data_IF_173860950024
#
_entry.id   IF_173860950024
#
_cell.length_a   1.000
_cell.length_b   1.000
_cell.length_c   1.000
_cell.angle_alpha   90.00
_cell.angle_beta   90.00
_cell.angle_gamma   90.00
#
_symmetry.space_group_name_H-M   'P 1'
#
loop_
_entity.id
_entity.type
_entity.pdbx_description
1 polymer ?
#
# COMPACT_ATOMS: atom_id res chain seq x y z
N UNK A 1 22.87 -15.09 -16.85
CA UNK A 1 22.59 -13.81 -16.82
C UNK A 1 21.28 -13.46 -15.62
N UNK A 2 21.79 -12.74 -15.07
CA UNK A 2 20.86 -12.22 -13.97
C UNK A 2 19.56 -11.36 -14.84
N UNK A 3 18.19 -11.93 -14.19
CA UNK A 3 17.28 -11.40 -14.55
C UNK A 3 16.03 -10.94 -13.48
N UNK A 4 16.06 -9.41 -14.06
CA UNK A 4 14.70 -8.58 -12.45
C UNK A 4 13.61 -8.79 -13.20
N UNK A 5 12.48 -8.86 -12.27
CA UNK A 5 11.48 -8.46 -12.45
C UNK A 5 11.39 -6.72 -11.36
N UNK A 6 10.78 -5.80 -12.48
CA UNK A 6 10.28 -4.19 -12.08
C UNK A 6 9.39 -3.58 -12.72
N UNK A 7 9.32 -2.52 -11.50
CA UNK A 7 8.16 -1.63 -12.35
C UNK A 7 9.06 -0.52 -13.46
N UNK A 8 8.32 -0.45 -14.26
CA UNK A 8 8.88 0.55 -15.47
C UNK A 8 7.78 1.49 -15.61
N UNK A 9 8.24 3.05 -15.28
CA UNK A 9 7.21 3.87 -15.02
C UNK A 9 7.28 4.65 -16.63
N UNK A 10 5.55 4.91 -17.09
CA UNK A 10 5.16 5.18 -18.09
C UNK A 10 4.20 6.48 -17.79
N UNK A 11 3.84 6.71 -17.04
CA UNK A 11 2.69 7.68 -16.66
C UNK A 11 2.72 9.04 -16.76
N UNK A 12 2.46 9.98 -17.20
CA UNK A 12 2.68 11.53 -17.16
C UNK A 12 2.94 12.10 -15.85
N UNK A 13 3.59 13.41 -16.04
CA UNK A 13 3.86 14.20 -14.56
C UNK A 13 2.46 14.52 -13.75
N UNK A 14 2.63 14.09 -12.74
CA UNK A 14 1.21 13.70 -11.36
C UNK A 14 0.07 12.55 -11.61
N UNK A 15 0.33 11.58 -12.93
CA UNK A 15 -0.08 10.85 -12.91
C UNK A 15 0.79 9.56 -13.13
N UNK A 16 1.53 8.94 -12.18
CA UNK A 16 2.28 7.85 -12.12
C UNK A 16 1.57 6.34 -12.78
N UNK A 17 2.28 5.62 -13.72
CA UNK A 17 1.50 4.25 -14.31
C UNK A 17 2.93 3.49 -14.51
N UNK A 18 2.92 2.12 -14.04
CA UNK A 18 3.76 1.51 -13.73
C UNK A 18 3.44 0.39 -14.98
N UNK A 19 4.49 -0.19 -15.27
CA UNK A 19 4.43 -1.62 -16.23
C UNK A 19 4.79 -2.83 -15.36
N UNK A 20 4.71 -3.81 -14.93
CA UNK A 20 5.41 -4.92 -14.04
C UNK A 20 6.35 -5.55 -15.79
N UNK A 21 7.59 -5.17 -15.96
CA UNK A 21 8.43 -6.01 -16.87
C UNK A 21 9.53 -6.44 -16.29
N UNK A 22 10.00 -8.23 -17.35
CA UNK A 22 11.51 -8.79 -16.95
C UNK A 22 11.88 -8.22 -18.09
N UNK A 23 13.53 -7.93 -17.18
CA UNK A 23 14.67 -7.35 -17.94
C UNK A 23 15.41 -8.04 -17.46
N UNK A 24 17.09 -7.55 -18.30
CA UNK A 24 18.34 -8.16 -17.64
C UNK A 24 18.56 -6.86 -16.24
N UNK A 25 19.23 -7.30 -15.72
CA UNK A 25 19.71 -6.13 -14.58
C UNK A 25 20.76 -5.21 -14.84
N UNK A 26 21.46 -5.62 -16.07
CA UNK A 26 22.34 -4.58 -16.57
C UNK A 26 22.05 -3.68 -17.67
N UNK A 27 20.56 -3.54 -18.34
CA UNK A 27 19.76 -2.72 -18.61
C UNK A 27 19.14 -1.59 -17.83
N UNK A 28 19.16 -0.30 -18.50
CA UNK A 28 18.52 0.57 -18.14
C UNK A 28 16.94 0.42 -17.36
N UNK A 29 16.39 0.84 -16.02
CA UNK A 29 14.96 0.64 -16.40
C UNK A 29 13.68 0.86 -17.14
N UNK A 30 13.78 1.60 -18.09
CA UNK A 30 13.33 2.21 -19.03
C UNK A 30 13.45 1.68 -20.55
N UNK A 31 14.90 0.52 -20.38
CA UNK A 31 14.93 -0.33 -21.61
C UNK A 31 14.06 -1.39 -22.03
N UNK A 32 14.48 -1.69 -23.23
CA UNK A 32 14.16 -2.87 -23.43
C UNK A 32 13.50 -4.07 -22.79
N UNK A 33 12.26 -4.12 -22.21
CA UNK A 33 11.91 -5.55 -21.66
C UNK A 33 11.69 -6.71 -22.30
N UNK A 34 12.06 -7.87 -22.16
CA UNK A 34 12.30 -9.11 -22.39
C UNK A 34 10.82 -9.82 -22.53
N UNK A 35 9.55 -9.35 -21.23
CA UNK A 35 8.06 -9.60 -21.37
C UNK A 35 8.09 -8.49 -20.30
N UNK A 36 6.51 -8.27 -20.88
CA UNK A 36 5.32 -7.60 -19.98
C UNK A 36 4.47 -8.56 -18.78
N UNK A 37 4.67 -8.19 -17.51
CA UNK A 37 4.05 -9.67 -16.80
C UNK A 37 2.65 -8.80 -15.87
N UNK A 38 2.15 -7.31 -16.27
CA UNK A 38 1.36 -6.90 -15.68
C UNK A 38 1.58 -5.63 -15.55
N UNK A 39 0.55 -4.56 -15.01
CA UNK A 39 0.73 -3.19 -14.66
C UNK A 39 0.53 -2.53 -13.11
N UNK A 40 0.87 -1.55 -12.81
CA UNK A 40 0.36 -1.21 -11.21
C UNK A 40 0.04 0.49 -11.60
N UNK A 41 -1.06 0.84 -11.00
CA UNK A 41 -1.87 1.87 -10.86
C UNK A 41 -1.90 2.47 -9.56
N UNK A 42 -1.24 3.54 -9.05
CA UNK A 42 -1.52 3.51 -7.35
C UNK A 42 -2.03 4.89 -7.50
N UNK A 43 -2.43 5.48 -8.41
CA UNK A 43 -3.75 6.51 -8.40
C UNK A 43 -5.39 5.81 -8.26
N UNK A 44 -5.94 4.70 -8.88
CA UNK A 44 -6.91 3.69 -8.78
C UNK A 44 -6.88 3.12 -7.55
N UNK A 45 -7.96 3.33 -6.49
CA UNK A 45 -7.64 2.25 -5.10
C UNK A 45 -8.63 1.02 -5.66
N UNK A 46 -9.95 0.91 -6.60
CA UNK A 46 -10.15 -0.35 -7.05
C UNK A 46 -9.67 -1.01 -7.80
N UNK A 47 -9.13 -0.81 -9.36
CA UNK A 47 -8.02 -1.27 -10.45
C UNK A 47 -6.51 -1.24 -10.20
N UNK A 48 -5.98 -0.99 -8.91
CA UNK A 48 -4.35 -0.30 -9.04
C UNK A 48 -3.35 -1.03 -9.76
N UNK A 49 -3.85 -2.98 -9.78
CA UNK A 49 -3.01 -3.74 -10.38
C UNK A 49 -3.11 -4.74 -11.76
N UNK A 50 -3.02 -4.94 -12.17
CA UNK A 50 -3.15 -6.55 -12.42
C UNK A 50 -1.99 -6.93 -13.08
N UNK A 51 -1.70 -8.63 -12.42
CA UNK A 51 -0.33 -9.17 -12.94
C UNK A 51 -0.88 -10.74 -13.35
N UNK A 52 0.38 -11.25 -14.54
CA UNK A 52 -0.11 -12.61 -14.74
C UNK A 52 0.83 -13.48 -14.29
N UNK A 53 0.00 -14.14 -13.32
CA UNK A 53 0.75 -15.19 -12.12
C UNK A 53 1.59 -16.20 -12.39
N UNK A 54 1.33 -16.81 -13.67
CA UNK A 54 1.57 -18.19 -14.62
C UNK A 54 3.50 -17.81 -15.00
N UNK A 55 2.93 -16.42 -15.46
CA UNK A 55 3.88 -16.22 -16.02
C UNK A 55 5.10 -15.42 -15.21
N UNK A 56 4.83 -14.55 -14.00
CA UNK A 56 5.59 -14.33 -12.86
C UNK A 56 6.46 -15.58 -12.07
N UNK A 57 5.13 -16.61 -11.92
CA UNK A 57 5.95 -18.27 -11.26
C UNK A 57 7.06 -18.57 -12.29
N UNK A 58 6.77 -18.17 -13.69
CA UNK A 58 7.31 -18.97 -14.40
C UNK A 58 9.25 -18.73 -14.68
N UNK A 59 8.70 -17.10 -14.63
CA UNK A 59 10.48 -16.32 -14.49
C UNK A 59 11.09 -16.42 -13.06
N UNK A 60 10.22 -16.47 -12.28
CA UNK A 60 10.70 -17.27 -10.51
C UNK A 60 11.30 -17.93 -10.89
N UNK A 61 10.80 -19.07 -11.34
CA UNK A 61 11.64 -20.51 -11.45
C UNK A 61 12.84 -20.41 -12.47
N UNK A 62 12.71 -20.03 -13.31
CA UNK A 62 13.98 -19.40 -14.23
C UNK A 62 15.06 -18.54 -12.97
N UNK A 63 15.49 -18.06 -12.53
CA UNK A 63 15.80 -17.40 -11.45
C UNK A 63 15.65 -15.93 -11.18
N UNK A 64 14.67 -15.22 -11.69
CA UNK A 64 14.04 -13.98 -11.88
C UNK A 64 14.08 -13.55 -10.45
N UNK A 65 15.23 -12.23 -10.41
CA UNK A 65 15.18 -11.72 -9.12
C UNK A 65 13.84 -11.04 -8.60
N UNK A 66 13.09 -10.78 -8.24
CA UNK A 66 11.67 -9.65 -8.28
C UNK A 66 12.29 -8.47 -7.52
N UNK A 67 11.98 -6.79 -7.86
CA UNK A 67 12.28 -6.15 -6.71
C UNK A 67 11.28 -6.02 -5.70
N UNK A 68 11.71 -4.95 -4.97
CA UNK A 68 11.07 -4.79 -3.14
C UNK A 68 9.51 -4.28 -3.71
N UNK A 69 9.58 -3.12 -4.45
CA UNK A 69 8.22 -3.01 -4.72
C UNK A 69 7.27 -4.44 -5.35
N UNK A 70 7.61 -5.28 -6.37
CA UNK A 70 7.18 -6.27 -6.86
C UNK A 70 6.69 -6.97 -5.67
N UNK A 71 7.28 -7.29 -4.94
CA UNK A 71 7.59 -8.55 -4.05
C UNK A 71 6.71 -7.69 -2.57
N UNK A 72 6.71 -6.56 -2.64
CA UNK A 72 4.89 -5.81 -2.09
C UNK A 72 3.93 -6.34 -2.92
N UNK A 73 3.59 -5.88 -4.36
CA UNK A 73 2.64 -6.34 -4.99
C UNK A 73 1.85 -8.12 -5.17
N UNK A 74 2.90 -9.04 -5.15
CA UNK A 74 3.36 -10.44 -4.94
C UNK A 74 2.55 -10.97 -3.48
N UNK A 75 3.09 -10.49 -2.29
CA UNK A 75 2.31 -10.05 -1.18
C UNK A 75 0.99 -9.92 -1.10
N UNK A 76 0.27 -9.36 -1.81
CA UNK A 76 -0.61 -8.61 -1.44
C UNK A 76 -1.83 -9.56 -2.45
N UNK A 77 -1.32 -10.12 -3.41
CA UNK A 77 -2.30 -11.30 -4.38
C UNK A 77 -2.13 -12.29 -3.66
N UNK A 78 -1.45 -12.76 -2.71
CA UNK A 78 -1.01 -14.19 -2.33
C UNK A 78 0.05 -14.71 -3.06
N UNK A 79 0.69 -13.97 -4.03
CA UNK A 79 1.64 -14.78 -5.24
C UNK A 79 2.80 -15.50 -4.46
N UNK A 80 3.53 -14.17 -3.79
CA UNK A 80 4.52 -14.69 -2.92
C UNK A 80 4.54 -16.26 -1.82
N UNK A 81 3.35 -16.11 -1.44
CA UNK A 81 2.63 -17.58 -0.53
C UNK A 81 2.90 -18.92 -1.66
N UNK A 82 2.39 -18.25 -2.77
CA UNK A 82 1.73 -19.96 -3.96
C UNK A 82 3.15 -19.82 -4.03
N UNK A 83 4.32 -19.05 -4.72
CA UNK A 83 5.52 -19.47 -4.85
C UNK A 83 6.31 -20.01 -3.75
N UNK A 84 6.05 -19.96 -2.65
CA UNK A 84 6.99 -20.69 -1.30
C UNK A 84 6.95 -21.88 -1.03
N UNK A 85 5.22 -22.59 -1.11
CA UNK A 85 5.20 -23.41 -0.86
C UNK A 85 5.30 -24.34 -2.37
N UNK A 86 5.53 -23.66 -3.21
CA UNK A 86 6.04 -25.05 -4.44
C UNK A 86 7.10 -25.24 -4.75
N UNK A 87 7.72 -23.70 -3.96
CA UNK A 87 9.40 -24.23 -3.56
C UNK A 87 9.53 -25.31 -2.59
N UNK A 88 8.71 -25.38 -1.79
CA UNK A 88 8.58 -26.45 -0.64
C UNK A 88 7.59 -27.99 -1.05
N UNK A 89 7.97 -27.94 -2.71
CA UNK A 89 7.33 -29.24 -3.32
C UNK A 89 5.93 -29.78 -2.37
N UNK A 90 4.80 -28.83 -1.65
CA UNK A 90 3.60 -28.99 -1.32
C UNK A 90 2.76 -29.29 -2.32
N UNK A 91 1.75 -29.97 -2.53
CA UNK A 91 0.69 -30.53 -3.46
C UNK A 91 -0.18 -29.48 -3.82
N UNK A 92 -0.50 -29.26 -5.07
CA UNK A 92 -1.65 -28.16 -5.50
C UNK A 92 -2.90 -28.11 -4.96
N UNK A 93 -3.16 -29.12 -4.38
CA UNK A 93 -4.58 -29.00 -3.04
C UNK A 93 -4.49 -28.44 -2.15
N UNK A 94 -2.97 -28.88 -1.68
CA UNK A 94 -2.42 -27.69 -0.13
C UNK A 94 -2.28 -26.80 -0.16
N UNK A 95 -1.31 -26.14 -1.54
CA UNK A 95 -1.76 -24.98 -2.16
C UNK A 95 -3.30 -24.08 -1.94
N UNK A 96 -3.77 -24.39 -2.84
CA UNK A 96 -5.14 -23.97 -2.61
C UNK A 96 -5.95 -23.59 -1.38
N UNK A 97 -5.70 -24.49 -0.51
CA UNK A 97 -6.14 -24.59 0.97
C UNK A 97 -5.93 -23.15 1.36
N UNK A 98 -4.86 -23.78 1.37
CA UNK A 98 -3.47 -21.96 2.19
C UNK A 98 -3.59 -20.90 1.59
N UNK A 99 -4.07 -20.75 0.66
CA UNK A 99 -4.78 -19.25 -0.35
C UNK A 99 -5.98 -19.10 0.03
N UNK A 100 -7.10 -20.23 -0.07
CA UNK A 100 -8.12 -20.15 0.58
C UNK A 100 -8.12 -19.70 1.96
N UNK A 101 -7.43 -19.75 3.03
CA UNK A 101 -6.74 -19.44 4.13
C UNK A 101 -6.39 -18.17 4.45
N UNK A 102 -5.34 -18.12 3.62
CA UNK A 102 -4.73 -17.03 3.66
C UNK A 102 -5.72 -15.42 3.32
N UNK A 103 -6.86 -15.68 2.18
CA UNK A 103 -7.26 -14.87 1.63
C UNK A 103 -8.29 -14.72 2.91
N UNK A 104 -9.07 -15.39 3.53
CA UNK A 104 -10.15 -15.21 4.63
C UNK A 104 -9.26 -14.23 5.89
N UNK A 105 -8.37 -14.58 5.97
CA UNK A 105 -7.14 -14.02 7.08
C UNK A 105 -7.31 -12.09 6.57
N UNK A 106 -6.73 -12.21 5.18
CA UNK A 106 -6.94 -10.82 4.45
C UNK A 106 -7.70 -10.09 4.35
N UNK A 107 -8.91 -10.78 4.76
CA UNK A 107 -10.29 -9.89 4.28
C UNK A 107 -10.24 -9.54 5.58
N UNK A 108 -10.18 -10.23 7.20
CA UNK A 108 -10.11 -9.82 8.40
C UNK A 108 -9.46 -8.98 8.91
N UNK A 109 -8.12 -8.77 7.98
CA UNK A 109 -7.04 -7.51 8.13
C UNK A 109 -7.16 -6.27 7.89
N UNK A 110 -7.91 -6.66 6.10
CA UNK A 110 -8.62 -5.40 5.64
C UNK A 110 -9.40 -4.81 6.61
N UNK A 111 -10.69 -5.46 6.79
CA UNK A 111 -12.23 -5.03 8.17
C UNK A 111 -11.73 -4.47 9.23
N UNK A 112 -10.42 -4.70 10.18
CA UNK A 112 -10.21 -4.28 10.76
C UNK A 112 -9.35 -2.96 11.08
N UNK A 113 -8.77 -3.49 9.79
CA UNK A 113 -7.74 -1.86 9.36
C UNK A 113 -8.93 -0.55 9.06
N UNK A 114 -10.33 -0.82 8.41
CA UNK A 114 -11.37 0.08 7.67
C UNK A 114 -11.48 0.15 9.11
N UNK A 115 -12.01 -0.34 10.07
CA UNK A 115 -12.72 -0.23 11.50
C UNK A 115 -11.43 1.03 12.50
N UNK A 116 -10.48 0.56 12.19
CA UNK A 116 -9.22 1.70 12.94
C UNK A 116 -8.72 2.84 12.84
N UNK A 117 -8.88 2.90 11.15
CA UNK A 117 -9.14 4.17 10.26
C UNK A 117 -10.19 5.54 10.21
N UNK A 118 -11.42 4.21 10.65
CA UNK A 118 -12.77 5.01 11.16
C UNK A 118 -12.63 5.40 12.27
N UNK A 119 -12.18 4.95 13.11
CA UNK A 119 -12.02 5.61 14.62
C UNK A 119 -11.47 6.75 14.92
N UNK A 120 -10.20 6.27 14.28
CA UNK A 120 -9.43 7.56 13.99
C UNK A 120 -9.95 8.80 13.28
N UNK A 121 -10.38 8.85 12.26
CA UNK A 121 -11.37 9.30 11.60
C UNK A 121 -12.02 10.64 12.71
N UNK A 122 -13.09 9.64 13.11
CA UNK A 122 -14.28 9.97 14.50
C UNK A 122 -13.26 10.79 15.73
N UNK A 123 -12.16 10.07 16.45
CA UNK A 123 -11.46 11.00 16.77
C UNK A 123 -10.61 12.13 16.97
N UNK A 124 -10.20 11.95 15.63
CA UNK A 124 -9.83 13.54 15.03
C UNK A 124 -10.84 14.32 14.45
N UNK A 125 -12.32 14.35 14.37
CA UNK A 125 -13.25 15.36 14.03
C UNK A 125 -13.59 15.52 15.79
N UNK A 126 -13.68 14.91 16.59
CA UNK A 126 -14.04 15.29 18.00
C UNK A 126 -12.96 16.44 18.39
N UNK A 127 -11.54 15.89 18.19
CA UNK A 127 -10.87 16.75 18.37
C UNK A 127 -10.39 17.85 17.59
N UNK A 128 -11.14 18.31 16.46
CA UNK A 128 -11.22 19.44 15.81
C UNK A 128 -12.63 20.36 15.97
N UNK A 129 -13.48 19.81 16.93
CA UNK A 129 -14.82 20.54 17.40
C UNK A 129 -14.42 21.34 18.92
N UNK A 130 -13.17 20.89 19.62
CA UNK A 130 -13.00 21.62 20.75
C UNK A 130 -11.94 22.55 20.87
N UNK A 131 -12.10 23.79 20.51
CA UNK A 131 -11.52 25.01 20.61
C UNK A 131 -11.84 26.16 20.49
N UNK A 132 -13.27 26.57 21.33
CA UNK A 132 -13.47 27.70 21.59
C UNK A 132 -14.39 28.40 22.67
N UNK A 133 -14.57 27.45 23.77
CA UNK A 133 -15.15 27.89 24.92
C UNK A 133 -13.94 28.42 25.79
N UNK A 134 -12.93 28.07 25.47
CA UNK A 134 -11.66 28.57 26.40
C UNK A 134 -10.91 29.65 26.34
N UNK A 135 -11.61 30.88 25.03
CA UNK A 135 -11.18 32.25 24.86
C UNK A 135 -12.11 33.17 24.95
N UNK A 136 -13.25 32.61 25.67
CA UNK A 136 -14.36 33.72 25.71
C UNK A 136 -14.02 33.91 27.48
N UNK A 137 -13.36 33.65 28.34
CA UNK A 137 -13.33 33.38 29.74
C UNK A 137 -12.02 34.51 30.33
N UNK A 138 -11.19 34.43 29.24
CA UNK A 138 -10.44 35.45 29.61
C UNK A 138 -10.25 36.44 29.17
N UNK A 139 -11.29 37.62 28.37
CA UNK A 139 -11.52 38.58 28.32
C UNK A 139 -12.33 39.76 29.22
N UNK A 140 -13.17 38.81 29.64
CA UNK A 140 -14.07 39.24 30.80
C UNK A 140 -13.41 39.65 31.93
N UNK A 141 -12.10 39.37 32.79
CA UNK A 141 -11.61 39.86 33.45
C UNK A 141 -11.07 40.95 33.56
N UNK A 142 -10.42 41.90 32.32
CA UNK A 142 -9.88 42.55 32.22
C UNK A 142 -10.21 43.97 32.45
N UNK A 143 -11.39 44.69 32.68
CA UNK A 143 -12.16 45.44 32.36
C UNK A 143 -13.16 45.99 34.26
N UNK A 144 -12.16 46.51 35.40
CA UNK A 144 -12.58 47.20 36.90
C UNK A 144 -11.35 47.90 36.71
N UNK A 145 -11.87 49.49 36.61
CA UNK A 145 -11.57 50.72 36.52
C UNK A 145 -11.05 50.40 38.58
N UNK A 146 -9.94 50.88 38.63
CA UNK A 146 -9.15 51.85 39.58
C UNK A 146 -9.80 52.71 40.00
N UNK A 147 -10.67 53.02 40.76
CA UNK A 147 -11.10 54.28 41.34
C UNK A 147 -9.88 54.63 43.01
N UNK A 148 -9.14 55.69 42.59
CA UNK A 148 -8.45 55.81 43.67
C UNK A 148 -9.29 56.88 45.05
N UNK A 149 -8.87 56.72 46.28
CA UNK A 149 -9.79 57.77 46.89
C UNK A 149 -8.29 58.22 47.46
N UNK A 150 -9.18 60.29 46.72
CA UNK A 150 -8.14 61.33 47.89
C UNK A 150 -8.46 61.15 49.29
N UNK A 151 -7.71 61.54 49.92
CA UNK A 151 -7.24 62.32 51.31
C UNK A 151 -6.12 62.25 52.30
#
# INVERSE_FOLDING_TARGET
MSTKIRLKRIGRRNRPFYRLIVIDSRKRRDGAAIEQVGWYNPIDPENSYEIKDDRILHWLGEGAIPSNAVKKIMKREGLALRWHLMQQGVDEKEIEKELKKWELNRENVLAAREAKEAEKRSHKKDKSQAPDAASEAEEAKADEPDAAPET
#
